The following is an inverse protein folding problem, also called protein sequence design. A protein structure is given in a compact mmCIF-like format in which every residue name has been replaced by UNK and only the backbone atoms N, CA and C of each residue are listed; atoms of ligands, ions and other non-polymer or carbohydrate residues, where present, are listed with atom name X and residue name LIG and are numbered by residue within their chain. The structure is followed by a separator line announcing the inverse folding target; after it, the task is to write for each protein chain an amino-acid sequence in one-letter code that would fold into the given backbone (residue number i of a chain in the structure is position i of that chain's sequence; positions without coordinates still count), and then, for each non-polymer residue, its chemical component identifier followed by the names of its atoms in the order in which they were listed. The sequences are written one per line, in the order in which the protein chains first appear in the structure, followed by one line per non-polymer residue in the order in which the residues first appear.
data_IF_302209482712
#
_entry.id   IF_302209482712
#
_cell.length_a   1.000
_cell.length_b   1.000
_cell.length_c   1.000
_cell.angle_alpha   90.00
_cell.angle_beta   90.00
_cell.angle_gamma   90.00
#
_symmetry.space_group_name_H-M   'P 1'
#
loop_
_entity.id
_entity.type
_entity.pdbx_description
1 polymer ?
#
# COMPACT_ATOMS: atom_id res chain seq x y z
N UNK A 1 -48.22 -6.74 11.12
CA UNK A 1 -47.91 -5.52 10.18
C UNK A 1 -46.36 -6.13 9.57
N UNK A 2 -46.25 -6.04 8.79
CA UNK A 2 -45.15 -6.27 7.78
C UNK A 2 -44.61 -4.98 7.42
N UNK A 3 -43.01 -4.91 8.01
CA UNK A 3 -42.40 -3.71 7.36
C UNK A 3 -41.96 -3.59 6.09
N UNK A 4 -42.56 -3.35 4.80
CA UNK A 4 -41.64 -3.66 4.01
C UNK A 4 -40.69 -2.63 3.69
N UNK A 5 -39.45 -3.72 3.19
CA UNK A 5 -38.55 -2.91 2.64
C UNK A 5 -38.59 -2.37 1.30
N UNK A 6 -38.50 -1.42 1.33
CA UNK A 6 -38.71 -0.57 0.10
C UNK A 6 -37.39 -0.79 -0.54
N UNK A 7 -37.74 -1.83 -1.59
CA UNK A 7 -36.35 -2.27 -2.18
C UNK A 7 -36.26 -0.47 -3.41
N UNK A 8 -34.69 -0.14 -2.75
CA UNK A 8 -34.67 0.84 -3.80
C UNK A 8 -34.08 0.51 -5.30
N UNK A 9 -34.57 1.30 -6.35
CA UNK A 9 -34.71 0.96 -7.93
C UNK A 9 -33.00 0.48 -7.72
N UNK A 10 -32.75 -0.15 -8.33
CA UNK A 10 -30.95 -0.63 -8.85
C UNK A 10 -31.31 -0.02 -10.26
N UNK A 11 -29.88 0.71 -10.13
CA UNK A 11 -29.75 1.62 -11.22
C UNK A 11 -29.65 0.50 -12.53
N UNK A 12 -30.31 0.85 -13.52
CA UNK A 12 -30.51 0.49 -15.05
C UNK A 12 -28.53 0.03 -15.45
N UNK A 13 -28.39 -0.69 -15.87
CA UNK A 13 -27.19 -1.27 -16.40
C UNK A 13 -26.89 -0.13 -17.34
N UNK A 14 -25.93 0.42 -17.47
CA UNK A 14 -25.05 1.48 -18.06
C UNK A 14 -25.23 0.17 -19.53
N UNK A 15 -25.36 0.51 -20.99
CA UNK A 15 -25.11 0.12 -21.99
C UNK A 15 -23.91 0.33 -23.00
N UNK A 16 -22.56 0.08 -22.97
CA UNK A 16 -21.38 0.45 -23.60
C UNK A 16 -21.23 -0.29 -24.99
N UNK A 17 -21.06 0.31 -26.14
CA UNK A 17 -21.27 0.24 -27.26
C UNK A 17 -20.08 0.21 -27.99
N UNK A 18 -18.86 1.08 -27.25
CA UNK A 18 -17.27 1.00 -27.35
C UNK A 18 -16.79 0.78 -26.38
N UNK A 19 -15.58 0.12 -26.82
CA UNK A 19 -14.77 -0.05 -25.48
C UNK A 19 -14.04 1.34 -25.31
N UNK A 20 -13.30 2.29 -25.56
CA UNK A 20 -13.14 3.52 -25.47
C UNK A 20 -14.22 4.36 -24.38
N UNK A 21 -15.77 4.09 -24.29
CA UNK A 21 -16.34 4.29 -23.86
C UNK A 21 -16.14 3.49 -22.13
N UNK A 22 -15.88 3.07 -21.71
CA UNK A 22 -16.01 1.89 -20.98
C UNK A 22 -14.98 3.18 -20.10
N UNK A 23 -15.73 3.10 -18.56
CA UNK A 23 -14.84 3.81 -17.63
C UNK A 23 -13.62 2.70 -16.86
N UNK A 24 -12.85 3.66 -17.07
CA UNK A 24 -11.05 2.49 -16.97
C UNK A 24 -11.11 2.89 -15.28
N UNK A 25 -10.74 1.74 -14.91
CA UNK A 25 -10.18 1.44 -13.02
C UNK A 25 -8.95 3.11 -13.46
N UNK A 26 -8.83 3.50 -12.25
CA UNK A 26 -7.43 4.35 -11.94
C UNK A 26 -6.42 3.11 -11.12
N UNK A 27 -5.57 1.69 -12.38
CA UNK A 27 -4.68 1.02 -12.39
C UNK A 27 -3.30 1.66 -11.81
N UNK A 28 -2.39 1.02 -11.15
CA UNK A 28 -1.47 1.08 -10.32
C UNK A 28 -0.58 2.21 -10.73
N UNK A 29 0.34 2.76 -10.62
CA UNK A 29 1.17 3.85 -10.50
C UNK A 29 1.44 4.04 -12.06
N UNK A 30 1.82 5.81 -12.36
CA UNK A 30 2.32 5.68 -13.51
C UNK A 30 3.77 5.20 -13.83
N UNK A 31 4.46 5.23 -12.58
CA UNK A 31 5.57 4.62 -11.95
C UNK A 31 5.71 3.85 -10.98
N UNK A 32 6.64 2.58 -10.97
CA UNK A 32 6.73 1.65 -9.48
C UNK A 32 8.47 1.55 -9.60
N UNK A 33 8.90 1.18 -8.70
CA UNK A 33 10.12 0.74 -8.05
C UNK A 33 9.88 -0.17 -7.12
N UNK A 34 11.50 -1.18 -6.98
CA UNK A 34 11.51 -1.77 -6.35
C UNK A 34 12.74 -1.50 -5.38
N UNK A 35 12.01 -0.98 -3.77
CA UNK A 35 12.75 -0.88 -2.97
C UNK A 35 12.99 -1.94 -1.68
N UNK A 36 14.47 -2.07 -1.43
CA UNK A 36 14.49 -3.04 -0.31
C UNK A 36 14.31 -2.79 1.29
N UNK A 37 13.97 -4.02 1.44
CA UNK A 37 13.75 -3.69 3.16
C UNK A 37 14.33 -2.57 4.10
N UNK A 38 15.93 -3.07 3.41
CA UNK A 38 17.19 -2.46 4.23
C UNK A 38 17.11 -0.63 4.11
N UNK A 39 16.38 -0.56 2.91
CA UNK A 39 16.30 0.69 2.61
C UNK A 39 14.68 1.72 2.36
N UNK A 40 13.71 1.00 3.21
CA UNK A 40 12.31 1.73 3.05
C UNK A 40 12.29 2.74 4.53
N UNK A 41 13.25 2.62 5.48
CA UNK A 41 13.24 3.80 6.25
C UNK A 41 13.91 4.90 5.75
N UNK A 42 14.61 4.97 4.93
CA UNK A 42 14.78 5.63 3.95
C UNK A 42 14.73 6.40 3.03
N UNK A 43 14.08 5.66 2.12
CA UNK A 43 13.15 6.13 1.60
C UNK A 43 11.95 6.87 1.60
N UNK A 44 11.29 6.60 3.04
CA UNK A 44 10.29 7.26 3.47
C UNK A 44 10.39 8.41 4.31
N UNK A 45 11.80 8.79 4.88
CA UNK A 45 11.99 9.87 4.87
C UNK A 45 12.23 11.22 4.55
N UNK A 46 12.01 12.43 5.35
CA UNK A 46 11.82 13.63 5.55
C UNK A 46 13.08 14.04 4.07
N UNK A 47 13.85 13.15 3.89
CA UNK A 47 15.35 13.29 3.25
C UNK A 47 15.30 12.95 1.48
N UNK A 48 14.10 12.09 1.40
CA UNK A 48 13.62 11.55 0.31
C UNK A 48 12.40 11.93 -0.29
N UNK A 49 11.41 11.05 0.20
CA UNK A 49 9.85 11.53 -0.40
C UNK A 49 9.03 11.95 0.73
N UNK A 50 9.78 12.41 2.20
CA UNK A 50 8.77 13.05 2.78
C UNK A 50 7.00 12.29 2.62
N UNK A 51 7.28 11.13 3.06
CA UNK A 51 5.70 10.26 3.49
C UNK A 51 4.89 10.76 4.22
N UNK A 52 3.56 10.91 4.01
CA UNK A 52 2.32 11.19 5.11
C UNK A 52 2.07 9.09 5.00
N UNK A 53 2.35 8.82 5.83
CA UNK A 53 1.49 7.57 6.18
C UNK A 53 0.16 7.09 6.99
N UNK A 54 0.03 8.56 7.20
CA UNK A 54 -1.56 8.28 8.11
C UNK A 54 -2.46 9.57 7.59
N UNK A 55 -3.06 9.63 6.28
CA UNK A 55 -3.59 10.39 5.42
C UNK A 55 -5.22 9.98 6.34
N UNK A 56 -6.33 11.07 6.30
CA UNK A 56 -6.97 11.41 6.85
C UNK A 56 -8.20 10.11 6.23
N UNK A 57 -8.51 9.55 5.11
CA UNK A 57 -9.14 8.36 4.64
C UNK A 57 -8.39 7.02 5.14
N UNK A 58 -7.27 7.02 5.54
CA UNK A 58 -6.94 5.95 6.04
C UNK A 58 -7.29 5.39 7.30
N UNK A 59 -8.49 5.25 8.27
CA UNK A 59 -9.30 5.22 8.86
C UNK A 59 -9.37 3.24 8.98
N UNK A 60 -8.55 2.83 8.76
CA UNK A 60 -8.65 1.32 8.70
C UNK A 60 -8.33 -0.13 9.96
N UNK A 61 -8.72 -0.65 9.79
CA UNK A 61 -8.38 -2.21 10.32
C UNK A 61 -6.86 -1.83 11.18
N UNK A 62 -6.61 -1.79 12.23
CA UNK A 62 -5.04 -2.43 12.28
C UNK A 62 -4.83 -3.57 12.67
N UNK A 63 -3.80 -4.17 11.98
CA UNK A 63 -3.64 -5.61 11.54
C UNK A 63 -3.29 -6.07 13.68
N UNK A 64 -3.53 -7.48 13.73
CA UNK A 64 -3.68 -7.62 14.65
C UNK A 64 -1.96 -8.41 14.42
N UNK A 65 -1.18 -8.59 16.26
CA UNK A 65 0.30 -8.78 15.96
C UNK A 65 0.12 -10.02 15.26
N UNK A 66 -0.19 -11.20 15.37
CA UNK A 66 -0.59 -12.55 14.98
C UNK A 66 -0.23 -12.29 12.84
N UNK A 67 -1.39 -11.65 12.44
CA UNK A 67 -1.20 -11.47 11.27
C UNK A 67 0.19 -10.27 11.06
N UNK A 68 0.32 -9.96 11.53
CA UNK A 68 1.93 -9.07 11.18
C UNK A 68 2.71 -9.96 10.92
N UNK A 69 3.10 -11.17 12.03
CA UNK A 69 4.08 -11.81 11.79
C UNK A 69 3.85 -13.07 10.62
N UNK A 70 2.60 -13.78 10.39
CA UNK A 70 2.41 -14.42 9.66
C UNK A 70 2.57 -13.92 7.94
N UNK A 71 2.21 -12.46 8.14
CA UNK A 71 2.37 -11.67 7.03
C UNK A 71 4.30 -11.64 6.17
N UNK A 72 4.82 -11.32 7.70
CA UNK A 72 6.41 -11.35 7.27
C UNK A 72 7.28 -12.40 7.24
N UNK A 73 6.56 -13.75 8.07
CA UNK A 73 6.74 -15.09 7.22
C UNK A 73 6.57 -15.70 6.19
N UNK A 74 5.51 -15.49 5.71
CA UNK A 74 5.30 -15.68 3.85
C UNK A 74 6.24 -14.69 3.13
N UNK A 75 6.68 -13.47 3.46
CA UNK A 75 7.38 -12.94 2.51
C UNK A 75 8.51 -13.67 3.02
N UNK A 76 9.32 -13.94 3.74
CA UNK A 76 10.59 -14.12 4.11
C UNK A 76 10.50 -16.10 3.23
N UNK A 77 9.77 -16.59 3.35
CA UNK A 77 9.41 -17.87 2.43
C UNK A 77 9.63 -17.83 1.07
N UNK A 78 9.49 -16.63 0.77
CA UNK A 78 9.18 -16.34 -0.90
C UNK A 78 7.80 -16.21 -1.52
N UNK A 79 7.01 -15.81 -0.24
CA UNK A 79 5.84 -15.19 -1.17
C UNK A 79 5.74 -14.60 -2.17
N UNK A 80 5.18 -14.52 -3.30
CA UNK A 80 5.46 -13.39 -4.45
C UNK A 80 4.20 -12.32 -4.30
N UNK A 81 3.24 -12.79 -3.39
CA UNK A 81 2.07 -11.73 -3.54
C UNK A 81 2.41 -10.65 -2.64
N UNK A 82 1.09 -9.57 -2.59
CA UNK A 82 1.05 -8.62 -1.22
C UNK A 82 2.30 -8.22 -0.89
N UNK A 83 3.31 -7.43 -1.99
CA UNK A 83 4.27 -6.76 -2.01
C UNK A 83 4.17 -5.19 -2.01
N UNK A 84 3.00 -4.89 -2.89
CA UNK A 84 2.56 -3.72 -3.47
C UNK A 84 2.39 -2.95 -2.61
N UNK A 85 2.75 -1.45 -2.40
CA UNK A 85 2.55 -0.42 -1.51
C UNK A 85 2.00 0.79 -2.52
N UNK A 86 1.41 1.87 -2.26
CA UNK A 86 0.88 2.45 -3.23
C UNK A 86 0.76 4.00 -2.51
N UNK A 87 1.60 5.08 -3.52
CA UNK A 87 1.68 6.26 -2.92
C UNK A 87 1.04 6.94 -3.81
N UNK A 88 0.46 8.50 -3.33
CA UNK A 88 0.87 9.44 -4.48
C UNK A 88 1.20 10.64 -4.12
N UNK A 89 1.72 11.65 -5.20
CA UNK A 89 2.31 12.50 -4.99
C UNK A 89 2.16 13.49 -6.28
N UNK A 90 1.40 14.67 -5.83
CA UNK A 90 0.62 15.37 -7.56
C UNK A 90 1.90 16.33 -8.22
N UNK A 91 2.78 16.38 -7.23
CA UNK A 91 4.05 17.14 -7.77
C UNK A 91 5.10 16.08 -8.65
N UNK A 92 4.77 14.55 -8.63
CA UNK A 92 6.27 13.96 -8.93
C UNK A 92 6.55 13.93 -10.43
N UNK A 93 5.80 14.35 -11.87
CA UNK A 93 5.88 14.55 -12.86
C UNK A 93 6.37 16.18 -13.22
N UNK A 94 5.88 17.11 -11.95
CA UNK A 94 5.80 18.81 -12.51
C UNK A 94 7.09 19.30 -11.76
N UNK A 95 8.03 18.40 -10.89
CA UNK A 95 9.31 19.08 -10.15
C UNK A 95 8.89 19.78 -9.35
N UNK A 96 7.27 19.88 -8.69
CA UNK A 96 6.77 20.53 -7.40
C UNK A 96 7.33 19.95 -6.35
N UNK A 97 7.68 20.35 -5.40
CA UNK A 97 7.56 19.84 -4.04
C UNK A 97 6.11 19.49 -3.46
N UNK A 98 5.53 18.42 -3.34
CA UNK A 98 4.09 18.18 -2.92
C UNK A 98 4.74 17.35 -2.11
N UNK A 99 3.53 16.80 -0.74
CA UNK A 99 3.16 16.00 -0.13
C UNK A 99 2.93 14.44 -1.02
N UNK A 100 3.94 13.13 -0.71
CA UNK A 100 3.81 11.69 -0.80
C UNK A 100 2.94 11.55 0.25
N UNK A 101 2.23 10.65 -0.55
CA UNK A 101 0.56 10.36 0.48
C UNK A 101 0.64 9.09 0.15
N UNK A 102 0.81 8.05 1.20
CA UNK A 102 0.31 6.54 1.36
C UNK A 102 -1.23 6.14 0.86
N UNK A 103 -1.60 5.41 -0.13
CA UNK A 103 -2.75 5.29 -0.17
C UNK A 103 -3.21 3.73 -0.06
N UNK A 104 -2.44 2.58 -0.15
CA UNK A 104 -2.79 1.81 0.31
C UNK A 104 -1.32 0.96 0.70
N UNK A 105 -1.44 0.19 1.72
CA UNK A 105 -0.55 -1.14 1.75
C UNK A 105 0.40 -0.48 3.20
N UNK A 106 -0.33 0.46 3.83
CA UNK A 106 0.05 0.30 5.48
C UNK A 106 0.15 -0.41 6.39
N UNK A 107 -0.62 -1.67 6.35
CA UNK A 107 -0.40 -2.22 7.48
C UNK A 107 0.54 -3.91 7.05
N UNK A 108 1.02 -3.94 5.67
CA UNK A 108 1.76 -4.23 5.19
C UNK A 108 3.09 -3.66 5.42
N UNK A 109 3.34 -2.36 5.27
CA UNK A 109 4.59 -1.31 5.67
C UNK A 109 5.04 -1.68 6.98
N UNK A 110 3.81 -1.60 8.03
CA UNK A 110 4.30 -1.31 9.69
C UNK A 110 4.17 -2.96 10.20
N UNK A 111 3.62 -3.53 9.08
CA UNK A 111 4.13 -5.35 9.30
C UNK A 111 6.09 -5.52 9.53
N UNK A 112 6.16 -4.86 8.23
CA UNK A 112 7.79 -4.99 8.23
C UNK A 112 8.27 -4.24 9.04
N UNK A 113 8.19 -2.90 8.97
CA UNK A 113 8.99 -1.86 9.93
C UNK A 113 9.22 -2.22 11.20
N UNK A 114 7.92 -3.03 11.75
CA UNK A 114 7.85 -3.66 13.40
C UNK A 114 8.86 -4.35 13.43
N UNK A 115 8.89 -5.68 12.51
CA UNK A 115 9.81 -6.53 12.48
C UNK A 115 11.21 -5.93 12.47
N UNK A 116 11.65 -4.90 11.87
CA UNK A 116 12.57 -4.88 11.84
C UNK A 116 13.23 -3.89 12.52
N UNK A 117 12.51 -3.39 13.64
CA UNK A 117 12.48 -2.92 15.37
C UNK A 117 12.84 -4.18 16.15
N UNK A 118 12.82 -5.21 15.80
CA UNK A 118 12.43 -6.36 16.90
C UNK A 118 11.36 -6.09 17.90
N UNK A 119 10.53 -5.54 17.08
CA UNK A 119 8.69 -5.91 17.87
C UNK A 119 8.19 -7.17 18.09
N UNK A 120 8.80 -7.95 17.51
CA UNK A 120 8.19 -9.36 17.81
C UNK A 120 9.48 -10.43 16.94
N UNK A 121 9.24 -11.67 17.55
CA UNK A 121 10.06 -12.75 16.40
C UNK A 121 8.82 -13.31 14.78
N UNK A 122 10.01 -13.85 14.55
CA UNK A 122 9.23 -14.66 13.49
C UNK A 122 10.06 -16.33 13.32
N UNK A 123 9.53 -16.84 13.45
CA UNK A 123 10.22 -18.40 13.20
C UNK A 123 11.07 -18.72 14.26
N UNK A 124 10.39 -18.18 15.28
CA UNK A 124 10.84 -17.66 16.72
C UNK A 124 12.04 -16.85 17.19
N UNK A 125 12.78 -15.98 16.53
CA UNK A 125 13.59 -15.00 16.00
C UNK A 125 13.56 -14.17 16.06
N UNK A 126 13.61 -13.11 16.84
CA UNK A 126 13.75 -11.39 16.26
C UNK A 126 14.92 -11.29 15.26
N UNK A 127 14.76 -10.37 14.52
CA UNK A 127 15.29 -9.47 13.16
C UNK A 127 16.82 -9.82 13.85
N UNK A 128 17.26 -8.98 14.71
CA UNK A 128 18.69 -8.91 15.18
C UNK A 128 19.35 -10.36 15.15
N UNK A 129 18.74 -11.65 15.96
CA UNK A 129 19.47 -12.96 15.99
C UNK A 129 19.56 -13.64 14.63
N UNK A 130 19.08 -13.28 13.52
CA UNK A 130 19.22 -13.52 12.32
C UNK A 130 20.69 -13.09 11.66
N UNK A 131 21.49 -14.13 11.38
CA UNK A 131 22.86 -14.19 11.04
C UNK A 131 23.35 -13.57 10.08
N UNK A 132 22.17 -14.16 8.86
CA UNK A 132 22.32 -13.30 7.43
C UNK A 132 20.90 -11.91 7.00
N UNK A 133 20.80 -11.84 8.11
CA UNK A 133 19.63 -10.58 7.68
C UNK A 133 19.75 -9.69 7.23
N UNK A 134 21.47 -8.81 6.55
CA UNK A 134 21.38 -7.92 6.04
C UNK A 134 21.11 -8.67 4.69
N UNK A 135 21.71 -9.65 3.77
CA UNK A 135 21.19 -10.20 2.90
C UNK A 135 20.28 -10.73 2.65
N UNK A 136 19.33 -10.62 3.90
CA UNK A 136 17.95 -11.35 3.62
C UNK A 136 17.28 -10.01 2.78
N UNK A 137 17.12 -9.04 3.78
CA UNK A 137 16.66 -7.42 3.93
C UNK A 137 16.78 -6.81 2.71
N UNK A 138 18.05 -6.93 2.00
CA UNK A 138 18.71 -6.31 0.68
C UNK A 138 18.07 -6.66 -0.20
N UNK A 139 17.54 -8.16 -0.14
CA UNK A 139 16.99 -8.81 -1.22
C UNK A 139 15.66 -9.17 -1.23
N UNK A 140 14.89 -8.78 -0.24
CA UNK A 140 13.48 -8.68 0.04
C UNK A 140 13.06 -7.00 -0.12
N UNK A 141 12.04 -7.33 -1.01
CA UNK A 141 11.59 -5.58 -1.79
C UNK A 141 10.26 -5.84 -1.57
N UNK A 142 9.76 -4.21 -1.36
CA UNK A 142 7.94 -3.62 -1.77
C UNK A 142 8.21 -3.48 -3.09
N UNK A 143 7.38 -3.44 -3.56
CA UNK A 143 7.15 -3.27 -5.21
C UNK A 143 6.11 -1.48 -4.62
N UNK A 144 6.69 -0.34 -4.70
CA UNK A 144 6.53 0.80 -4.85
C UNK A 144 5.72 1.34 -5.40
N UNK A 145 4.22 1.41 -6.13
CA UNK A 145 3.72 2.15 -6.94
C UNK A 145 3.60 3.89 -6.64
N UNK A 146 3.56 4.92 -7.41
CA UNK A 146 3.77 6.29 -7.09
C UNK A 146 2.81 6.93 -8.03
N UNK A 147 1.88 7.09 -8.04
CA UNK A 147 0.87 7.94 -8.96
C UNK A 147 1.06 9.62 -8.98
N UNK A 148 0.29 10.26 -9.76
CA UNK A 148 0.33 11.81 -9.62
C UNK A 148 -1.04 12.64 -9.71
N UNK A 149 -2.03 12.05 -8.96
CA UNK A 149 -3.35 12.13 -8.95
C UNK A 149 -3.44 13.69 -8.36
N UNK A 150 -3.89 14.04 -9.23
CA UNK A 150 -4.57 15.91 -9.19
C UNK A 150 -5.27 16.26 -8.08
N UNK A 151 -5.82 15.40 -7.66
CA UNK A 151 -7.12 15.77 -6.82
C UNK A 151 -7.52 14.84 -5.46
N UNK A 152 -7.99 15.41 -4.58
CA UNK A 152 -8.16 14.34 -3.42
C UNK A 152 -9.39 12.78 -4.12
N UNK A 153 -10.24 13.67 -4.44
CA UNK A 153 -11.18 12.67 -5.60
C UNK A 153 -10.76 11.33 -6.17
N UNK A 154 -9.75 11.92 -6.67
CA UNK A 154 -8.81 11.13 -7.73
C UNK A 154 -8.16 9.98 -6.77
N UNK A 155 -7.43 10.47 -5.58
CA UNK A 155 -6.63 9.47 -4.92
C UNK A 155 -8.10 8.85 -4.15
N UNK A 156 -8.98 9.58 -3.45
CA UNK A 156 -9.88 8.07 -3.00
C UNK A 156 -10.42 7.47 -4.02
N UNK A 157 -10.90 7.50 -5.19
CA UNK A 157 -11.30 6.77 -6.23
C UNK A 157 -10.03 5.75 -6.18
N UNK A 158 -8.71 6.03 -6.52
CA UNK A 158 -7.87 4.90 -6.67
C UNK A 158 -8.25 3.83 -5.56
N UNK A 159 -7.93 4.47 -4.43
CA UNK A 159 -7.52 4.01 -2.83
C UNK A 159 -9.07 2.94 -3.01
N UNK A 160 -10.43 2.99 -3.72
CA UNK A 160 -11.64 2.02 -3.76
C UNK A 160 -11.44 1.21 -4.55
N UNK A 161 -10.80 1.24 -5.91
CA UNK A 161 -10.11 0.58 -7.20
C UNK A 161 -9.16 -0.36 -6.34
N UNK A 162 -8.28 -0.07 -5.86
CA UNK A 162 -7.38 -0.81 -5.33
C UNK A 162 -7.60 -2.53 -4.47
#
# INVERSE_FOLDING_TARGET
MSIGFDAHPQPTPVKYTRFRDIPKLIHGGDYHIHVSWMHIERWLSEEYVGADLNPDFQRGHVWSRDKQIRYVEYILRGGKSSKDIYFNNSGWMLAKEDDTVLVDGKQRLEAVRAFLRNEFPVFGSFFHEFTDRLTIVDNTVFIIHVNNLQTREQVLQWYLDL
#
